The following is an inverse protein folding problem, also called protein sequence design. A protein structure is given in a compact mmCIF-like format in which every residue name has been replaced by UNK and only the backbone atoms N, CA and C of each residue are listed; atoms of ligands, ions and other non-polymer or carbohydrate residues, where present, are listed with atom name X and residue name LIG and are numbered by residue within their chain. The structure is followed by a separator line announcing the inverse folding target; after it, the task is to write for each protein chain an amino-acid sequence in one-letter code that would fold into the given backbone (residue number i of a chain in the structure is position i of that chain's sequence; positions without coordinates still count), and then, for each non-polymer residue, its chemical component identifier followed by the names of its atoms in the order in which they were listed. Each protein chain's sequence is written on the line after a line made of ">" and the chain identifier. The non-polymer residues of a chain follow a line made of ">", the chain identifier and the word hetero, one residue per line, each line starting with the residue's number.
data_IF_112004755562
#
_entry.id   IF_112004755562
#
_cell.length_a   1.000
_cell.length_b   1.000
_cell.length_c   1.000
_cell.angle_alpha   90.00
_cell.angle_beta   90.00
_cell.angle_gamma   90.00
#
_symmetry.space_group_name_H-M   'P 1'
#
loop_
_entity.id
_entity.type
_entity.pdbx_description
1 polymer ?
#
# COMPACT_ATOMS: atom_id res chain seq x y z
N UNK A 1 -7.77 58.63 -25.79
CA UNK A 1 -7.79 58.20 -24.35
C UNK A 1 -7.78 56.64 -24.22
N UNK A 2 -8.58 55.83 -25.13
CA UNK A 2 -8.56 53.82 -24.98
C UNK A 2 -7.09 53.54 -24.96
N UNK A 3 -6.48 54.04 -25.51
CA UNK A 3 -4.75 53.01 -25.68
C UNK A 3 -4.24 53.09 -24.10
N UNK A 4 -4.35 53.93 -23.03
CA UNK A 4 -3.80 53.95 -21.97
C UNK A 4 -4.40 53.19 -20.76
N UNK A 5 -5.44 52.76 -21.16
CA UNK A 5 -6.41 51.32 -20.03
C UNK A 5 -5.66 50.17 -20.52
N UNK A 6 -5.78 49.92 -21.92
CA UNK A 6 -5.22 48.65 -22.36
C UNK A 6 -3.92 48.09 -21.98
N UNK A 7 -2.93 49.28 -21.94
CA UNK A 7 -1.45 49.19 -21.76
C UNK A 7 -1.54 49.23 -19.87
N UNK A 8 -2.70 49.65 -19.47
CA UNK A 8 -2.42 49.38 -17.68
C UNK A 8 -3.23 47.60 -17.50
N UNK A 9 -3.79 47.63 -18.54
CA UNK A 9 -4.32 45.89 -17.73
C UNK A 9 -3.13 45.16 -18.35
N UNK A 10 -2.52 45.17 -19.45
CA UNK A 10 -1.56 44.25 -20.00
C UNK A 10 -0.11 44.24 -18.92
N UNK A 11 0.50 45.15 -18.07
CA UNK A 11 1.48 45.16 -17.19
C UNK A 11 0.74 45.12 -15.92
N UNK A 12 -0.22 44.81 -15.37
CA UNK A 12 -0.86 44.34 -14.54
C UNK A 12 -0.88 42.59 -15.01
N UNK A 13 -1.28 42.15 -15.75
CA UNK A 13 -1.16 40.69 -16.13
C UNK A 13 0.40 39.96 -16.09
N UNK A 14 0.94 41.14 -16.91
CA UNK A 14 2.46 40.80 -16.93
C UNK A 14 2.99 40.63 -15.19
N UNK A 15 2.97 41.44 -14.46
CA UNK A 15 3.21 41.41 -12.83
C UNK A 15 2.68 39.86 -12.46
N UNK A 16 1.88 39.50 -12.66
CA UNK A 16 0.64 38.53 -11.69
C UNK A 16 1.60 37.09 -12.65
N UNK A 17 1.58 36.99 -14.13
CA UNK A 17 2.92 35.80 -14.62
C UNK A 17 3.56 35.86 -13.96
N UNK A 18 4.65 37.34 -13.92
CA UNK A 18 5.62 37.05 -13.29
C UNK A 18 5.42 36.37 -11.61
N UNK A 19 5.23 36.79 -10.46
CA UNK A 19 4.67 36.19 -9.69
C UNK A 19 4.51 34.63 -9.70
N UNK A 20 3.57 34.01 -10.79
CA UNK A 20 2.90 32.85 -10.64
C UNK A 20 4.45 32.04 -11.23
N UNK A 21 5.07 32.65 -11.82
CA UNK A 21 6.15 31.85 -12.69
C UNK A 21 7.24 31.23 -11.47
N UNK A 22 7.20 32.42 -10.15
CA UNK A 22 8.00 32.48 -9.05
C UNK A 22 7.58 30.88 -8.47
N UNK A 23 6.24 30.84 -7.93
CA UNK A 23 6.02 29.71 -7.43
C UNK A 23 5.77 28.42 -7.95
N UNK A 24 5.70 28.30 -9.51
CA UNK A 24 6.14 27.02 -10.00
C UNK A 24 7.17 26.03 -9.93
N UNK A 25 8.09 26.53 -9.30
CA UNK A 25 9.74 25.47 -8.94
C UNK A 25 9.59 25.46 -7.24
N UNK A 26 8.38 26.29 -6.29
CA UNK A 26 8.56 25.88 -5.09
C UNK A 26 7.51 25.01 -5.08
N UNK A 27 6.47 25.06 -5.79
CA UNK A 27 5.53 23.62 -5.70
C UNK A 27 6.35 22.20 -6.43
N UNK A 28 6.58 22.55 -7.03
CA UNK A 28 7.72 21.36 -7.64
C UNK A 28 8.29 21.10 -7.04
N UNK A 29 9.25 21.68 -6.10
CA UNK A 29 10.40 21.30 -5.18
C UNK A 29 9.21 20.64 -3.97
N UNK A 30 8.74 21.05 -3.67
CA UNK A 30 7.67 20.63 -2.21
C UNK A 30 7.02 19.52 -2.36
N UNK A 31 6.22 19.63 -3.75
CA UNK A 31 5.83 18.06 -4.14
C UNK A 31 6.80 16.74 -4.31
N UNK A 32 8.04 16.82 -5.13
CA UNK A 32 9.56 16.12 -4.92
C UNK A 32 9.67 15.42 -3.09
N UNK A 33 9.58 16.82 -2.46
CA UNK A 33 10.04 16.15 -1.40
C UNK A 33 8.89 15.57 -0.42
N UNK A 34 7.23 15.69 -0.79
CA UNK A 34 6.20 15.22 -0.12
C UNK A 34 6.28 13.57 -0.85
N UNK A 35 6.79 13.69 -2.36
CA UNK A 35 6.65 12.30 -3.12
C UNK A 35 8.10 11.56 -2.20
N UNK A 36 9.24 11.81 -2.27
CA UNK A 36 9.92 11.25 -1.09
C UNK A 36 9.61 10.72 0.16
N UNK A 37 9.05 11.51 0.87
CA UNK A 37 8.79 11.41 2.17
C UNK A 37 7.72 10.38 2.02
N UNK A 38 6.55 10.10 1.19
CA UNK A 38 5.51 9.15 1.15
C UNK A 38 6.21 7.94 0.90
N UNK A 39 7.51 7.64 -0.08
CA UNK A 39 8.04 6.74 -0.16
C UNK A 39 8.63 6.19 0.95
N UNK A 40 9.07 6.92 1.30
CA UNK A 40 9.69 6.46 3.07
C UNK A 40 9.19 6.03 3.76
N UNK A 41 7.46 6.89 4.06
CA UNK A 41 6.66 6.33 4.89
C UNK A 41 6.31 4.96 4.54
N UNK A 42 5.99 4.34 3.27
CA UNK A 42 5.50 3.46 2.88
C UNK A 42 6.39 2.43 3.20
N UNK A 43 7.67 2.55 3.03
CA UNK A 43 8.66 1.52 3.10
C UNK A 43 9.09 1.07 4.24
N UNK A 44 8.76 1.82 5.38
CA UNK A 44 8.75 1.66 7.14
C UNK A 44 7.26 0.92 7.09
N UNK A 45 6.11 1.53 6.90
CA UNK A 45 5.50 0.83 7.00
C UNK A 45 5.22 -0.65 6.42
N UNK A 46 6.01 -0.77 5.32
CA UNK A 46 5.81 -2.68 4.82
C UNK A 46 7.08 -3.24 6.11
N UNK A 47 7.98 -2.39 6.90
CA UNK A 47 8.83 -3.26 7.20
C UNK A 47 8.40 -3.22 8.40
N UNK A 48 7.52 -2.92 9.16
CA UNK A 48 6.84 -2.78 10.16
C UNK A 48 5.87 -4.14 10.31
N UNK A 49 5.38 -4.14 9.38
CA UNK A 49 3.95 -5.08 8.99
C UNK A 49 5.01 -6.52 8.91
N UNK A 50 6.09 -6.11 8.21
CA UNK A 50 6.88 -7.71 8.10
C UNK A 50 7.30 -8.38 9.17
N UNK A 51 7.65 -7.21 10.33
CA UNK A 51 8.50 -7.82 11.95
C UNK A 51 7.30 -8.11 12.15
N UNK A 52 5.96 -7.23 13.28
CA UNK A 52 5.34 -7.50 13.32
C UNK A 52 4.40 -8.94 12.95
N UNK A 53 4.08 -9.17 11.74
CA UNK A 53 4.36 -10.74 11.09
C UNK A 53 4.97 -11.46 11.78
N UNK A 54 6.47 -11.16 11.28
CA UNK A 54 6.87 -12.12 12.29
C UNK A 54 7.05 -12.87 13.94
N UNK A 55 6.58 -11.55 14.47
CA UNK A 55 6.29 -11.63 15.80
C UNK A 55 4.51 -12.57 16.20
N UNK A 56 4.36 -12.34 15.59
CA UNK A 56 2.99 -13.03 15.23
C UNK A 56 3.16 -14.56 15.58
N UNK A 57 2.21 -15.03 16.90
CA UNK A 57 2.13 -16.31 17.11
C UNK A 57 1.65 -17.18 15.87
N UNK A 58 1.24 -16.29 14.47
CA UNK A 58 0.74 -17.84 13.20
C UNK A 58 1.98 -18.18 13.03
N UNK A 59 2.85 -17.20 12.88
CA UNK A 59 4.53 -17.54 12.13
C UNK A 59 5.09 -18.87 13.27
N UNK A 60 5.15 -18.92 14.32
CA UNK A 60 5.90 -19.85 15.73
C UNK A 60 4.64 -21.17 15.45
N UNK A 61 3.52 -21.12 14.87
CA UNK A 61 2.96 -22.53 14.79
C UNK A 61 3.60 -23.45 13.71
N UNK A 62 4.17 -24.06 14.31
CA UNK A 62 4.28 -25.96 13.57
C UNK A 62 3.31 -26.15 12.44
N UNK A 63 4.27 -26.25 11.36
CA UNK A 63 3.10 -26.39 10.49
C UNK A 63 2.05 -27.58 10.49
N UNK A 64 2.63 -28.35 11.29
CA UNK A 64 1.81 -29.94 11.68
C UNK A 64 0.37 -29.27 11.98
N UNK A 65 0.69 -28.32 13.38
CA UNK A 65 -0.72 -27.84 14.14
C UNK A 65 -1.51 -27.19 13.06
N UNK A 66 -0.99 -26.20 11.91
CA UNK A 66 -1.70 -25.21 11.09
C UNK A 66 -2.43 -26.33 10.44
N UNK A 67 -1.99 -27.31 9.68
CA UNK A 67 -2.55 -28.14 8.81
C UNK A 67 -3.64 -28.94 9.65
N UNK A 68 -3.37 -29.29 11.01
CA UNK A 68 -4.66 -29.83 11.76
C UNK A 68 -5.57 -28.91 11.70
N UNK A 69 -5.38 -27.74 12.30
CA UNK A 69 -6.34 -26.14 12.09
C UNK A 69 -6.94 -26.50 10.87
N UNK A 70 -6.41 -26.35 9.83
CA UNK A 70 -7.02 -26.44 8.41
C UNK A 70 -7.68 -27.82 8.02
N UNK A 71 -7.16 -28.49 8.69
CA UNK A 71 -8.57 -29.77 7.88
C UNK A 71 -9.33 -30.14 8.80
N UNK A 72 -9.55 -29.40 10.51
CA UNK A 72 -10.56 -29.23 11.29
C UNK A 72 -11.68 -28.15 11.15
N UNK A 73 -11.01 -27.28 10.26
CA UNK A 73 -11.97 -25.87 9.71
C UNK A 73 -12.90 -26.16 8.29
N UNK A 74 -12.20 -26.81 7.50
CA UNK A 74 -12.89 -27.35 6.23
C UNK A 74 -14.06 -28.37 6.93
N UNK A 75 -13.59 -29.11 7.99
CA UNK A 75 -14.91 -30.18 8.49
C UNK A 75 -16.51 -29.32 9.01
N UNK A 76 -16.34 -28.18 9.35
CA UNK A 76 -17.44 -27.29 9.74
C UNK A 76 -17.60 -26.30 8.66
N UNK A 77 -16.28 -25.73 8.17
CA UNK A 77 -16.74 -24.97 6.85
C UNK A 77 -16.35 -24.94 5.53
N UNK A 78 -16.81 -25.27 4.50
CA UNK A 78 -16.00 -25.58 3.20
C UNK A 78 -15.16 -24.76 2.47
N UNK A 79 -15.53 -23.57 2.74
CA UNK A 79 -15.29 -22.26 1.98
C UNK A 79 -13.66 -21.56 2.86
N UNK A 80 -13.44 -22.28 3.93
CA UNK A 80 -12.69 -21.46 4.61
C UNK A 80 -11.04 -21.82 4.01
N UNK A 81 -11.14 -22.46 2.72
CA UNK A 81 -10.05 -23.46 2.12
C UNK A 81 -9.12 -22.23 1.29
N UNK A 82 -10.22 -21.40 0.23
CA UNK A 82 -9.19 -20.00 -0.06
C UNK A 82 -8.98 -18.60 1.45
N UNK A 83 -9.75 -18.73 1.98
CA UNK A 83 -9.72 -17.59 3.03
C UNK A 83 -8.18 -18.00 3.68
N UNK A 84 -7.71 -18.86 4.10
CA UNK A 84 -6.49 -19.16 5.25
C UNK A 84 -5.44 -18.93 4.01
N UNK A 85 -5.47 -19.88 2.71
CA UNK A 85 -4.31 -19.29 1.98
C UNK A 85 -4.37 -17.63 1.38
N UNK A 86 -5.47 -16.78 1.92
CA UNK A 86 -4.97 -15.00 1.99
C UNK A 86 -4.36 -14.47 3.50
N UNK A 87 -4.33 -15.23 4.60
CA UNK A 87 -3.54 -14.87 5.58
C UNK A 87 -2.35 -14.33 5.45
N UNK A 88 -1.07 -15.24 4.89
CA UNK A 88 0.13 -15.13 4.90
C UNK A 88 0.36 -16.27 3.94
N UNK A 89 1.88 -15.52 3.17
CA UNK A 89 2.57 -16.74 2.76
C UNK A 89 3.22 -18.10 3.40
N UNK A 90 3.43 -18.20 4.58
CA UNK A 90 2.98 -19.26 4.86
C UNK A 90 2.26 -20.05 5.21
N UNK A 91 0.65 -19.92 5.95
CA UNK A 91 -0.15 -20.01 5.58
C UNK A 91 -0.63 -21.13 4.32
N UNK A 92 -0.52 -20.09 3.39
CA UNK A 92 -0.44 -20.72 1.89
C UNK A 92 0.52 -21.77 1.18
N UNK A 93 1.87 -21.68 1.56
CA UNK A 93 2.46 -22.76 1.53
C UNK A 93 2.25 -24.14 2.15
N UNK A 94 1.89 -23.77 3.39
CA UNK A 94 1.15 -25.23 4.72
C UNK A 94 -0.30 -25.66 3.77
N UNK A 95 -0.74 -24.52 3.56
CA UNK A 95 -2.70 -25.17 2.98
C UNK A 95 -2.03 -26.15 1.50
N UNK A 96 -1.49 -25.42 1.21
CA UNK A 96 -0.79 -26.01 -0.52
C UNK A 96 -0.35 -27.65 -0.61
N UNK A 97 0.84 -27.73 0.82
CA UNK A 97 1.92 -28.54 0.78
C UNK A 97 0.57 -29.91 1.89
N UNK A 98 -0.09 -29.55 1.79
CA UNK A 98 -1.57 -30.38 2.71
C UNK A 98 -2.33 -30.88 1.87
N UNK A 99 -2.26 -32.51 1.52
CA UNK A 99 -2.76 -33.21 0.46
C UNK A 99 -4.09 -32.99 1.22
N UNK A 100 -4.74 -33.63 2.56
CA UNK A 100 -5.61 -33.50 2.92
C UNK A 100 -6.56 -33.09 2.86
N UNK A 101 -6.37 -31.77 2.08
CA UNK A 101 -7.12 -30.48 2.24
C UNK A 101 -7.96 -30.43 1.24
N UNK A 102 -7.54 -31.08 0.12
CA UNK A 102 -7.96 -31.43 -1.51
C UNK A 102 -8.11 -32.48 -2.47
N UNK A 103 -7.87 -33.29 -0.97
CA UNK A 103 -8.44 -34.52 -1.33
C UNK A 103 -9.92 -34.84 -1.77
N UNK A 104 -10.60 -33.97 -1.80
CA UNK A 104 -11.91 -34.24 -2.16
C UNK A 104 -12.54 -33.10 -3.13
N UNK A 105 -11.82 -32.75 -4.16
CA UNK A 105 -11.81 -31.70 -5.23
C UNK A 105 -12.23 -32.77 -6.48
#
# INVERSE_FOLDING_TARGET
>A
PEGGEADGILRTIQAIDSEFERYDPEIARIQAILASLQTRRRNLKWYQDCCRGVLSPMRKLPPEVLQTIFVCARGSEPDVIPAVGQVCRHWRNVAVGTPKLWSNI
#
